data_IF_437164340752
#
_entry.id   IF_437164340752
#
_cell.length_a   1.000
_cell.length_b   1.000
_cell.length_c   1.000
_cell.angle_alpha   90.00
_cell.angle_beta   90.00
_cell.angle_gamma   90.00
#
_symmetry.space_group_name_H-M   'P 1'
#
loop_
_entity.id
_entity.type
_entity.pdbx_description
1 polymer ?
#
# COMPACT_ATOMS: atom_id res chain seq x y z
N UNK A 1 -0.35 -0.16 11.06
CA UNK A 1 0.87 -0.99 11.45
C UNK A 1 1.80 -0.36 11.48
N UNK A 2 2.47 -0.23 12.40
CA UNK A 2 3.81 0.12 12.04
C UNK A 2 4.99 -0.17 13.34
N UNK A 3 6.07 -0.95 13.00
CA UNK A 3 7.09 -1.37 14.05
C UNK A 3 7.74 -0.17 14.80
N UNK A 4 7.61 1.12 14.26
CA UNK A 4 7.77 2.51 14.79
C UNK A 4 6.78 3.38 15.30
N UNK A 5 7.01 3.12 17.05
CA UNK A 5 6.08 3.96 18.38
C UNK A 5 5.35 4.95 17.40
N UNK A 6 6.59 6.09 17.13
CA UNK A 6 5.98 7.61 17.18
C UNK A 6 5.10 7.90 16.04
N UNK A 7 5.35 7.01 14.84
CA UNK A 7 4.76 6.95 13.62
C UNK A 7 3.35 7.09 14.38
N UNK A 8 2.93 5.68 14.97
CA UNK A 8 1.79 5.41 15.50
C UNK A 8 1.10 6.65 16.27
N UNK A 9 1.62 7.38 17.20
CA UNK A 9 1.67 8.23 18.51
C UNK A 9 1.03 9.28 17.29
N UNK A 10 1.93 10.24 16.33
CA UNK A 10 1.76 11.22 15.38
C UNK A 10 -0.02 10.85 14.90
N UNK A 11 -0.30 9.52 14.22
CA UNK A 11 -1.43 9.40 13.85
C UNK A 11 -2.87 9.41 14.99
N UNK A 12 -2.50 8.90 16.29
CA UNK A 12 -3.24 8.94 17.06
C UNK A 12 -3.67 10.74 17.97
N UNK A 13 -2.45 11.13 17.31
CA UNK A 13 -2.93 12.65 18.09
C UNK A 13 -3.04 13.60 16.90
N UNK A 14 -3.24 12.88 16.03
CA UNK A 14 -4.12 13.96 14.25
C UNK A 14 -5.47 14.11 14.72
N UNK A 15 -5.75 14.93 13.43
CA UNK A 15 -7.45 15.37 14.20
C UNK A 15 -8.26 14.45 13.45
N UNK A 16 -7.29 13.33 12.99
CA UNK A 16 -8.14 12.31 12.25
C UNK A 16 -8.08 10.75 12.87
N UNK A 17 -7.57 10.54 13.95
CA UNK A 17 -7.68 9.80 15.20
C UNK A 17 -9.14 9.09 15.42
N UNK A 18 -10.09 9.53 15.41
CA UNK A 18 -11.26 9.36 15.13
C UNK A 18 -12.12 8.30 14.65
N UNK A 19 -11.06 9.11 13.11
CA UNK A 19 -11.54 7.42 12.27
C UNK A 19 -11.00 6.50 12.55
N UNK A 20 -10.24 6.07 13.32
CA UNK A 20 -9.81 4.81 13.38
C UNK A 20 -9.90 3.97 14.56
N UNK A 21 -10.48 2.77 14.50
CA UNK A 21 -10.76 1.85 15.99
C UNK A 21 -9.29 1.63 16.48
N UNK A 22 -9.66 2.61 17.99
CA UNK A 22 -7.91 1.67 18.55
C UNK A 22 -7.39 0.27 18.85
N UNK A 23 -8.57 -0.98 18.72
CA UNK A 23 -8.17 -2.12 18.79
C UNK A 23 -7.87 -2.70 17.04
N UNK A 24 -7.59 -1.84 16.56
CA UNK A 24 -6.93 -2.44 15.18
C UNK A 24 -5.36 -1.33 14.89
N UNK A 25 -5.18 -0.79 15.71
CA UNK A 25 -3.87 -0.05 15.96
C UNK A 25 -2.87 -0.90 16.54
N UNK A 26 -2.17 -1.72 15.91
CA UNK A 26 -0.78 -2.62 16.09
C UNK A 26 0.22 -1.43 15.76
N UNK A 27 1.23 -1.88 17.63
CA UNK A 27 1.49 -1.10 17.38
C UNK A 27 3.07 -1.86 18.54
N UNK A 28 4.43 -1.99 17.70
CA UNK A 28 5.49 -2.74 18.53
C UNK A 28 5.93 -2.21 19.80
N UNK A 29 5.73 -3.00 20.65
CA UNK A 29 6.06 -2.61 21.83
C UNK A 29 7.49 -2.27 22.37
N UNK A 30 8.27 -2.86 21.51
CA UNK A 30 10.15 -2.98 21.68
C UNK A 30 10.40 -1.78 21.00
N UNK A 31 9.99 -0.82 19.87
CA UNK A 31 10.27 0.55 18.75
C UNK A 31 11.65 -0.18 18.29
N UNK A 32 12.30 0.54 17.68
CA UNK A 32 13.36 0.28 16.59
C UNK A 32 13.33 0.05 15.58
N UNK A 33 11.69 0.10 14.67
CA UNK A 33 11.94 -0.21 13.35
C UNK A 33 12.21 -1.72 12.82
N UNK A 34 12.49 -1.98 11.51
CA UNK A 34 12.93 -2.91 10.86
C UNK A 34 14.28 -2.78 10.51
N UNK A 35 15.10 -1.29 10.86
CA UNK A 35 16.39 -0.81 10.28
C UNK A 35 16.75 -0.76 8.99
N UNK A 36 15.78 -0.67 8.04
CA UNK A 36 15.34 -0.33 7.02
C UNK A 36 16.16 -1.70 6.04
N UNK A 37 15.32 -3.11 6.70
CA UNK A 37 16.34 -4.14 6.22
C UNK A 37 14.74 -5.25 6.03
N UNK A 38 14.91 -5.57 4.80
CA UNK A 38 13.72 -6.65 4.48
C UNK A 38 13.40 -7.78 5.38
N UNK A 39 14.84 -8.13 5.64
CA UNK A 39 14.92 -9.53 6.51
C UNK A 39 14.59 -9.50 7.49
N UNK A 40 14.84 -8.33 8.20
CA UNK A 40 14.71 -7.88 9.98
C UNK A 40 12.86 -7.87 10.07
N UNK A 41 12.05 -6.81 9.11
CA UNK A 41 10.96 -7.07 8.99
C UNK A 41 10.40 -8.32 9.03
N UNK A 42 10.50 -9.23 7.98
CA UNK A 42 9.58 -10.14 7.81
C UNK A 42 9.71 -11.16 9.17
N UNK A 43 10.94 -11.25 9.49
CA UNK A 43 11.14 -11.81 10.90
C UNK A 43 9.89 -11.13 11.86
N UNK A 44 10.33 -10.14 12.31
CA UNK A 44 9.66 -9.31 13.22
C UNK A 44 8.23 -9.45 12.76
N UNK A 45 7.51 -9.74 11.52
CA UNK A 45 6.40 -9.97 11.49
C UNK A 45 6.24 -11.45 11.55
N UNK A 46 7.06 -12.39 11.50
CA UNK A 46 6.40 -13.48 11.87
C UNK A 46 6.53 -13.67 13.12
N UNK A 47 7.27 -13.11 14.28
CA UNK A 47 7.44 -13.04 15.76
C UNK A 47 5.40 -12.55 15.87
N UNK A 48 5.34 -11.75 15.27
CA UNK A 48 3.82 -11.07 15.74
C UNK A 48 3.00 -11.06 15.03
N UNK A 49 2.85 -12.70 14.39
CA UNK A 49 2.23 -13.63 13.68
C UNK A 49 1.06 -13.39 14.14
N UNK A 50 0.54 -13.64 15.59
CA UNK A 50 -0.79 -14.11 16.29
C UNK A 50 -1.58 -13.00 16.36
N UNK A 51 -0.79 -11.88 16.69
CA UNK A 51 -1.41 -10.57 17.39
C UNK A 51 -2.26 -9.82 16.07
N UNK A 52 -0.94 -9.88 14.78
CA UNK A 52 -1.67 -9.32 13.28
C UNK A 52 -2.84 -10.08 13.09
N UNK A 53 -2.93 -11.24 12.92
CA UNK A 53 -3.83 -12.04 12.40
C UNK A 53 -4.74 -12.06 13.19
N UNK A 54 -4.92 -11.97 14.09
CA UNK A 54 -6.28 -11.71 15.27
C UNK A 54 -6.92 -10.41 15.27
N UNK A 55 -6.37 -9.06 14.87
CA UNK A 55 -6.89 -7.85 14.13
C UNK A 55 -7.31 -7.89 12.95
N UNK A 56 -6.89 -8.78 11.97
CA UNK A 56 -7.31 -8.95 10.54
C UNK A 56 -8.28 -9.82 11.09
N UNK A 57 -8.58 -11.01 11.33
CA UNK A 57 -9.63 -12.34 11.51
C UNK A 57 -10.78 -11.23 12.22
N UNK A 58 -10.55 -10.92 13.24
CA UNK A 58 -12.07 -10.12 13.93
C UNK A 58 -12.25 -9.08 12.81
N UNK A 59 -11.58 -8.32 12.19
CA UNK A 59 -12.53 -7.24 10.91
C UNK A 59 -13.00 -8.00 10.02
N UNK A 60 -12.47 -9.67 9.80
CA UNK A 60 -12.93 -10.26 8.59
C UNK A 60 -14.22 -10.76 9.15
N UNK A 61 -14.73 -11.56 10.05
CA UNK A 61 -15.54 -11.70 10.99
C UNK A 61 -16.40 -11.15 11.13
N UNK A 62 -16.20 -9.58 11.62
CA UNK A 62 -17.18 -8.75 11.59
C UNK A 62 -18.05 -8.17 10.35
N UNK A 63 -17.44 -8.79 9.00
CA UNK A 63 -18.19 -8.03 7.60
C UNK A 63 -19.11 -9.06 7.37
N UNK A 64 -19.96 -8.83 6.89
CA UNK A 64 -21.50 -9.55 6.59
C UNK A 64 -21.10 -9.87 5.34
N UNK A 65 -20.12 -9.40 4.52
CA UNK A 65 -19.85 -9.62 2.89
C UNK A 65 -18.02 -9.47 2.94
N UNK A 66 -17.18 -10.01 2.96
CA UNK A 66 -15.63 -9.69 2.66
C UNK A 66 -15.54 -10.43 1.48
N UNK A 67 -14.76 -9.02 0.25
CA UNK A 67 -14.85 -9.16 -0.76
C UNK A 67 -13.39 -9.51 -0.93
N UNK A 68 -12.16 -9.04 -0.27
CA UNK A 68 -11.38 -9.01 -0.07
C UNK A 68 -10.04 -8.13 0.69
N UNK A 69 -8.78 -7.72 0.20
CA UNK A 69 -8.18 -6.63 1.52
C UNK A 69 -7.32 -5.89 0.54
N UNK A 70 -7.30 -4.25 1.41
CA UNK A 70 -6.63 -3.35 0.33
C UNK A 70 -5.76 -3.17 1.52
N UNK A 71 -4.11 -3.54 0.93
CA UNK A 71 -2.91 -2.78 1.84
C UNK A 71 -2.15 -1.53 1.11
N UNK A 72 -1.68 -0.69 1.79
CA UNK A 72 -0.67 -0.31 1.69
C UNK A 72 0.25 0.11 2.35
N UNK A 73 1.81 -0.14 1.59
CA UNK A 73 3.05 -0.17 2.52
C UNK A 73 4.01 0.87 0.83
N UNK A 74 5.31 0.90 1.58
CA UNK A 74 6.25 1.06 0.25
C UNK A 74 7.36 -0.27 0.54
N UNK A 75 7.53 -0.57 -0.44
CA UNK A 75 8.64 -1.67 -1.31
C UNK A 75 9.89 -1.39 -0.64
N UNK A 76 10.55 -0.34 -0.57
CA UNK A 76 12.23 -0.35 -0.72
C UNK A 76 12.58 -0.05 0.94
N UNK A 77 11.43 0.56 2.09
CA UNK A 77 11.94 0.93 3.91
C UNK A 77 11.90 -0.66 4.08
N UNK A 78 12.14 -1.07 5.55
CA UNK A 78 12.30 -2.39 6.56
C UNK A 78 10.87 -2.90 7.06
N UNK A 79 10.26 -1.67 7.82
CA UNK A 79 8.65 -2.56 8.05
C UNK A 79 7.56 -2.77 7.15
N UNK A 80 7.19 -1.84 6.11
CA UNK A 80 6.89 -1.83 4.79
C UNK A 80 6.92 -2.84 4.08
N UNK A 81 7.93 -2.92 3.09
CA UNK A 81 8.75 -4.00 2.31
C UNK A 81 8.57 -5.61 3.17
N UNK A 82 9.48 -5.69 4.16
CA UNK A 82 9.52 -7.00 4.93
C UNK A 82 8.59 -7.43 6.19
N UNK A 83 7.32 -6.84 6.59
CA UNK A 83 6.33 -6.96 7.50
C UNK A 83 5.20 -7.08 6.20
N UNK A 84 5.16 -6.16 5.13
CA UNK A 84 4.29 -6.28 4.58
C UNK A 84 4.42 -7.14 3.26
N UNK A 85 5.40 -7.74 3.15
CA UNK A 85 5.56 -8.70 2.52
C UNK A 85 5.00 -10.33 3.51
N UNK A 86 5.40 -10.40 4.71
CA UNK A 86 5.05 -11.62 5.66
C UNK A 86 3.12 -11.58 5.73
N UNK A 87 2.98 -10.31 5.57
CA UNK A 87 1.09 -10.10 5.94
C UNK A 87 0.57 -10.25 4.56
N UNK A 88 1.09 -9.98 3.40
CA UNK A 88 0.74 -10.30 2.33
C UNK A 88 0.44 -11.83 1.90
N UNK A 89 1.60 -12.42 2.03
CA UNK A 89 1.75 -14.35 2.42
C UNK A 89 0.41 -15.12 2.73
N UNK A 90 0.65 -14.08 4.18
CA UNK A 90 -0.22 -14.93 5.03
C UNK A 90 -1.98 -14.78 4.66
N UNK A 91 -2.02 -13.45 4.55
CA UNK A 91 -3.17 -13.17 3.93
C UNK A 91 -3.48 -14.35 2.35
N UNK A 92 -3.08 -14.42 1.72
CA UNK A 92 -2.91 -15.17 0.23
C UNK A 92 -3.00 -16.68 1.53
N UNK A 93 -2.34 -17.11 2.37
CA UNK A 93 -2.62 -18.92 2.83
C UNK A 93 -4.06 -18.60 3.35
N UNK A 94 -4.32 -17.66 4.36
CA UNK A 94 -5.57 -18.31 5.05
C UNK A 94 -6.90 -17.34 4.41
N UNK A 95 -6.67 -16.56 3.56
CA UNK A 95 -7.93 -16.57 2.69
C UNK A 95 -7.78 -16.14 1.06
N UNK A 96 -7.19 -17.42 0.46
CA UNK A 96 -7.12 -18.18 -1.07
C UNK A 96 -8.02 -17.47 -1.95
N UNK A 97 -9.21 -17.31 -1.64
CA UNK A 97 -10.35 -16.90 -2.24
C UNK A 97 -10.92 -15.20 -1.91
N UNK A 98 -10.43 -14.67 -1.52
CA UNK A 98 -10.14 -13.14 -0.86
C UNK A 98 -9.46 -12.53 -1.60
N UNK A 99 -9.48 -11.54 -2.53
CA UNK A 99 -8.75 -10.43 -3.37
C UNK A 99 -7.71 -9.65 -2.95
N UNK A 100 -6.51 -9.36 -3.10
CA UNK A 100 -5.75 -8.71 -1.75
C UNK A 100 -5.01 -7.68 -3.55
N UNK A 101 -5.57 -6.61 -3.15
CA UNK A 101 -5.04 -5.62 -3.68
C UNK A 101 -3.66 -4.83 -2.82
N UNK A 102 -3.06 -4.35 -3.62
CA UNK A 102 -1.85 -3.68 -3.31
C UNK A 102 -2.01 -1.88 -3.61
N UNK A 103 -1.69 -0.74 -2.74
CA UNK A 103 -0.89 0.36 -3.31
C UNK A 103 0.29 0.44 -2.59
N UNK A 104 1.75 0.18 -3.76
CA UNK A 104 2.74 -0.40 -3.37
C UNK A 104 3.71 0.96 -3.83
N UNK A 105 4.39 1.72 -2.88
CA UNK A 105 4.91 2.86 -2.95
C UNK A 105 6.39 2.71 -3.27
N UNK A 106 6.95 3.46 -4.69
CA UNK A 106 8.36 2.98 -5.23
C UNK A 106 9.42 4.32 -5.29
N UNK A 107 10.58 3.52 -4.62
CA UNK A 107 11.41 4.59 -4.51
C UNK A 107 11.71 6.10 -5.27
N UNK A 108 12.21 6.97 -4.93
CA UNK A 108 12.82 7.48 -5.66
C UNK A 108 14.23 7.33 -6.37
N UNK A 109 14.34 7.24 -7.79
CA UNK A 109 15.89 6.51 -8.64
C UNK A 109 15.96 7.47 -9.25
N UNK A 110 16.25 8.93 -9.17
CA UNK A 110 16.58 10.14 -9.85
C UNK A 110 17.80 10.36 -9.15
N UNK A 111 18.96 10.67 -9.58
CA UNK A 111 20.47 10.18 -8.69
C UNK A 111 20.37 11.39 -7.98
N UNK A 112 19.97 12.81 -8.28
CA UNK A 112 20.10 14.34 -7.45
C UNK A 112 18.59 13.98 -6.41
N UNK A 113 17.72 13.19 -6.53
CA UNK A 113 16.41 13.16 -5.26
C UNK A 113 16.80 11.84 -4.54
N UNK A 114 17.53 11.46 -4.72
CA UNK A 114 17.86 9.54 -4.14
C UNK A 114 18.19 9.17 -2.97
N UNK A 115 17.41 8.70 -1.83
CA UNK A 115 17.84 8.61 -0.52
C UNK A 115 18.75 7.77 -0.29
N UNK A 116 19.73 8.02 0.62
CA UNK A 116 21.30 7.71 1.42
C UNK A 116 21.33 6.29 1.33
N UNK A 117 19.89 5.53 1.40
CA UNK A 117 19.89 4.48 1.64
C UNK A 117 20.24 3.46 0.44
N UNK A 118 21.30 2.58 1.15
CA UNK A 118 21.80 1.42 -0.75
C UNK A 118 21.71 0.32 -0.84
N UNK A 119 20.54 -0.06 0.51
CA UNK A 119 19.89 -1.22 0.52
C UNK A 119 18.53 -1.37 0.20
N UNK A 120 18.10 -0.09 -0.44
CA UNK A 120 16.43 -0.27 -1.23
C UNK A 120 16.04 -1.28 -2.76
N UNK A 121 17.19 -0.80 -3.42
CA UNK A 121 16.58 -1.88 -4.19
C UNK A 121 17.02 -3.09 -3.95
N UNK A 122 17.22 -4.04 -2.67
CA UNK A 122 17.54 -5.60 -2.29
C UNK A 122 15.91 -5.28 -1.94
N UNK A 123 15.59 -4.74 -0.89
CA UNK A 123 13.95 -4.61 -0.33
C UNK A 123 12.98 -4.53 -0.95
N UNK A 124 13.54 -3.69 -2.25
CA UNK A 124 12.28 -3.96 -3.54
C UNK A 124 12.24 -4.88 -4.47
N UNK A 125 13.56 -5.78 -4.53
CA UNK A 125 13.69 -7.05 -5.54
C UNK A 125 12.97 -8.31 -4.53
N UNK A 126 12.80 -8.15 -3.01
CA UNK A 126 12.71 -9.51 -2.10
C UNK A 126 11.19 -8.81 -2.61
N UNK A 127 10.48 -7.83 -2.15
CA UNK A 127 9.40 -7.45 -1.83
C UNK A 127 7.79 -7.77 -3.29
N UNK A 128 8.88 -7.32 -4.64
CA UNK A 128 8.29 -7.59 -5.98
C UNK A 128 8.22 -9.13 -5.95
N UNK A 129 9.15 -9.73 -5.55
CA UNK A 129 8.48 -11.23 -5.44
C UNK A 129 7.59 -11.54 -5.01
N UNK A 130 7.41 -11.11 -4.05
CA UNK A 130 6.08 -11.30 -3.06
C UNK A 130 5.02 -11.26 -3.75
N UNK A 131 4.87 -9.61 -4.07
CA UNK A 131 3.79 -8.94 -5.14
C UNK A 131 3.44 -9.96 -6.37
N UNK A 132 3.98 -10.07 -6.85
CA UNK A 132 3.92 -11.21 -8.23
C UNK A 132 3.18 -12.20 -7.96
N UNK A 133 3.71 -13.04 -6.77
CA UNK A 133 3.35 -14.36 -6.31
C UNK A 133 1.77 -14.54 -5.66
N UNK A 134 1.48 -13.45 -4.72
CA UNK A 134 0.84 -13.28 -3.83
C UNK A 134 -0.52 -11.90 -3.76
N UNK A 135 0.06 -10.76 -4.68
CA UNK A 135 -1.18 -10.06 -5.01
C UNK A 135 -1.79 -10.42 -6.17
N UNK A 136 -3.41 -9.87 -6.28
CA UNK A 136 -4.24 -10.26 -7.23
C UNK A 136 -3.93 -8.50 -8.24
N UNK A 137 -3.77 -7.43 -7.43
CA UNK A 137 -3.69 -6.01 -8.19
C UNK A 137 -2.63 -5.09 -7.47
N UNK A 138 -1.41 -5.27 -7.99
CA UNK A 138 -1.07 -3.85 -7.53
C UNK A 138 -1.09 -2.69 -7.90
N UNK A 139 -1.69 -2.01 -7.36
CA UNK A 139 -1.17 -0.36 -8.01
C UNK A 139 -0.03 0.22 -7.58
N UNK A 140 0.70 0.66 -8.35
CA UNK A 140 2.35 1.54 -8.49
C UNK A 140 1.76 2.79 -8.04
N UNK A 141 2.76 3.15 -6.78
CA UNK A 141 2.85 4.54 -6.59
C UNK A 141 3.99 4.95 -6.97
N UNK A 142 4.71 5.10 -7.68
CA UNK A 142 6.08 5.57 -7.76
C UNK A 142 6.19 7.41 -7.60
N UNK A 143 7.05 7.24 -6.36
CA UNK A 143 7.54 8.81 -6.01
C UNK A 143 8.45 9.93 -7.12
N UNK A 144 8.54 9.27 -7.75
CA UNK A 144 9.86 9.90 -8.70
C UNK A 144 8.78 10.58 -9.74
N UNK A 145 7.56 9.56 -10.28
CA UNK A 145 6.76 9.98 -11.56
C UNK A 145 5.61 10.86 -10.40
N UNK A 146 5.49 11.04 -9.38
CA UNK A 146 4.60 11.70 -8.72
C UNK A 146 5.18 13.33 -8.69
N UNK A 147 6.58 13.30 -8.29
CA UNK A 147 7.47 14.32 -8.08
C UNK A 147 6.90 15.28 -9.42
N UNK A 148 7.24 14.43 -10.34
CA UNK A 148 7.29 14.93 -11.77
C UNK A 148 6.02 15.19 -12.19
N UNK A 149 4.93 14.85 -11.77
CA UNK A 149 3.83 15.56 -12.24
C UNK A 149 3.39 16.88 -11.04
N UNK A 150 3.42 16.84 -9.97
CA UNK A 150 3.93 17.53 -9.11
C UNK A 150 4.47 19.37 -9.85
N UNK A 151 5.95 19.07 -10.08
CA UNK A 151 6.28 20.01 -10.82
C UNK A 151 5.62 20.43 -12.19
N UNK A 152 5.77 19.48 -13.33
CA UNK A 152 4.96 19.65 -14.25
C UNK A 152 3.35 20.08 -14.60
N UNK A 153 2.39 19.89 -13.72
CA UNK A 153 1.53 19.78 -13.65
C UNK A 153 0.60 21.04 -12.75
N UNK A 154 1.32 21.06 -11.79
CA UNK A 154 0.79 21.79 -10.80
C UNK A 154 1.85 23.22 -10.29
N UNK A 155 3.25 23.06 -11.13
CA UNK A 155 4.02 23.74 -11.18
C UNK A 155 5.04 24.19 -9.64
N UNK A 156 4.95 23.30 -9.19
CA UNK A 156 6.00 22.94 -7.81
C UNK A 156 7.40 22.82 -8.22
N UNK A 157 8.29 23.37 -7.81
CA UNK A 157 9.44 23.23 -8.04
C UNK A 157 9.98 22.46 -7.45
N UNK A 158 9.79 22.82 -5.55
CA UNK A 158 9.89 21.38 -4.94
C UNK A 158 9.22 20.70 -3.75
N UNK A 159 8.28 19.72 -4.36
CA UNK A 159 7.25 19.14 -3.93
C UNK A 159 7.28 18.73 -2.53
N UNK A 160 6.90 18.83 -1.33
CA UNK A 160 7.05 18.21 -0.35
C UNK A 160 6.33 16.83 0.12
N UNK A 161 6.57 16.02 0.51
CA UNK A 161 5.78 14.95 0.40
C UNK A 161 4.55 15.11 1.20
N UNK A 162 3.97 15.93 1.79
CA UNK A 162 2.79 16.39 2.09
C UNK A 162 2.01 16.73 0.74
N UNK A 163 2.64 17.09 -0.29
CA UNK A 163 1.98 17.25 -1.52
C UNK A 163 1.78 16.25 -2.48
N UNK A 164 2.93 15.83 -2.19
CA UNK A 164 3.01 13.85 -2.90
C UNK A 164 1.96 13.45 -2.44
N UNK A 165 1.38 12.97 -1.11
CA UNK A 165 0.83 12.59 -0.23
C UNK A 165 -0.67 13.06 -0.57
N UNK A 166 -0.60 13.90 -0.79
CA UNK A 166 -2.40 14.68 -1.51
C UNK A 166 -2.34 14.15 -2.85
N UNK A 167 -1.81 13.77 -3.82
CA UNK A 167 -1.41 13.45 -4.91
C UNK A 167 -1.93 11.86 -4.58
N UNK A 168 -1.07 10.94 -3.92
CA UNK A 168 -1.61 9.60 -3.90
C UNK A 168 -2.59 9.69 -3.07
N UNK A 169 -3.31 10.47 -1.99
CA UNK A 169 -4.63 10.26 -1.13
C UNK A 169 -5.68 10.78 -2.65
N UNK A 170 -5.62 11.45 -3.56
CA UNK A 170 -6.64 11.53 -5.06
C UNK A 170 -6.45 10.49 -5.68
N UNK A 171 -5.65 9.67 -6.01
CA UNK A 171 -6.00 8.33 -6.50
C UNK A 171 -6.34 7.52 -5.70
N UNK A 172 -6.02 7.43 -4.76
CA UNK A 172 -6.82 6.10 -3.92
C UNK A 172 -8.31 6.41 -3.88
N UNK A 173 -8.64 7.74 -3.57
CA UNK A 173 -10.31 7.93 -3.69
C UNK A 173 -10.47 8.16 -4.93
N UNK A 174 -10.16 8.57 -5.94
CA UNK A 174 -10.25 8.02 -7.07
C UNK A 174 -10.88 6.54 -7.86
N UNK A 175 -9.73 5.63 -7.41
CA UNK A 175 -9.21 4.25 -7.69
C UNK A 175 -11.33 3.87 -6.70
N UNK A 176 -11.62 4.02 -5.07
CA UNK A 176 -11.79 3.65 -4.84
C UNK A 176 -13.73 4.50 -4.51
N UNK A 177 -13.97 4.93 -5.84
CA UNK A 177 -15.20 6.04 -5.97
C UNK A 177 -16.12 5.07 -6.37
N UNK A 178 -15.94 4.13 -7.18
CA UNK A 178 -17.26 3.03 -7.80
C UNK A 178 -17.43 2.42 -6.57
N UNK A 179 -16.83 1.82 -5.35
CA UNK A 179 -17.18 1.61 -3.91
C UNK A 179 -18.38 2.54 -3.07
N UNK A 180 -17.69 3.25 -2.88
CA UNK A 180 -18.03 4.76 -2.56
C UNK A 180 -19.69 5.04 -3.27
N UNK A 181 -19.47 5.34 -4.15
CA UNK A 181 -20.61 5.83 -5.02
C UNK A 181 -21.26 5.00 -5.84
N UNK A 182 -22.19 3.99 -5.57
CA UNK A 182 -22.69 3.13 -6.59
C UNK A 182 -23.51 3.63 -7.74
N UNK A 183 -22.95 3.15 -8.89
CA UNK A 183 -23.60 3.33 -10.08
C UNK A 183 -24.27 1.72 -10.89
N UNK A 184 -24.62 1.41 -11.83
CA UNK A 184 -25.08 0.83 -12.65
C UNK A 184 -24.40 0.05 -13.14
N UNK A 185 -23.14 0.12 -12.89
CA UNK A 185 -21.60 -0.57 -13.78
C UNK A 185 -20.23 -0.56 -12.66
N UNK A 186 -20.05 -1.91 -12.50
CA UNK A 186 -18.79 -1.86 -11.29
C UNK A 186 -19.27 -1.04 -9.80
N UNK A 187 -19.76 -1.78 -8.96
CA UNK A 187 -20.17 -1.45 -7.95
C UNK A 187 -19.06 -2.00 -6.91
N UNK A 188 -18.20 -2.96 -7.69
CA UNK A 188 -17.52 -4.05 -6.55
C UNK A 188 -15.40 -4.20 -7.31
N UNK A 189 -14.82 -4.22 -6.15
CA UNK A 189 -13.14 -4.69 -6.40
C UNK A 189 -13.08 -5.68 -7.89
N UNK A 190 -13.75 -6.94 -7.59
CA UNK A 190 -13.97 -7.65 -8.58
C UNK A 190 -13.93 -7.25 -10.32
N UNK A 191 -15.06 -6.72 -10.47
CA UNK A 191 -15.33 -6.02 -11.68
C UNK A 191 -14.42 -5.34 -12.00
N UNK A 192 -13.75 -4.01 -11.45
CA UNK A 192 -12.77 -2.96 -11.44
C UNK A 192 -11.48 -4.00 -11.84
N UNK A 193 -10.90 -4.71 -11.11
CA UNK A 193 -9.94 -5.89 -11.53
C UNK A 193 -10.08 -6.36 -12.52
N UNK A 194 -11.22 -7.06 -13.21
CA UNK A 194 -11.48 -8.17 -14.02
C UNK A 194 -11.53 -6.87 -15.24
N UNK A 195 -11.28 -5.73 -15.36
CA UNK A 195 -12.10 -4.72 -16.45
C UNK A 195 -10.16 -3.84 -16.91
N UNK A 196 -9.92 -4.23 -15.42
CA UNK A 196 -8.25 -3.87 -15.34
C UNK A 196 -7.47 -4.67 -16.17
N UNK A 197 -7.53 -5.80 -15.44
CA UNK A 197 -6.06 -6.71 -15.58
C UNK A 197 -6.49 -7.97 -16.65
N UNK A 198 -6.19 -8.11 -17.85
CA UNK A 198 -6.54 -8.65 -19.45
C UNK A 198 -5.42 -10.01 -18.62
N UNK A 199 -4.60 -10.16 -17.86
CA UNK A 199 -3.79 -11.57 -17.65
C UNK A 199 -3.56 -11.09 -16.37
N UNK A 200 -4.12 -12.79 -15.54
CA UNK A 200 -3.98 -12.61 -13.80
C UNK A 200 -2.30 -12.41 -13.26
N UNK A 201 -1.19 -12.54 -14.75
CA UNK A 201 0.18 -12.28 -14.10
C UNK A 201 0.52 -10.87 -14.53
N UNK A 202 -0.12 -10.06 -15.55
CA UNK A 202 -0.03 -8.85 -15.67
C UNK A 202 -0.77 -7.94 -14.76
N UNK A 203 -0.48 -8.16 -13.20
CA UNK A 203 -1.35 -7.31 -12.24
C UNK A 203 -1.20 -6.36 -12.23
N UNK A 204 0.23 -5.63 -12.33
CA UNK A 204 0.51 -3.96 -11.80
C UNK A 204 0.17 -3.00 -12.95
N UNK A 205 -0.41 -2.53 -12.27
CA UNK A 205 -1.35 -1.31 -12.44
C UNK A 205 -0.13 0.20 -12.45
N UNK A 206 0.42 0.89 -13.50
CA UNK A 206 1.42 1.78 -13.23
C UNK A 206 -0.05 3.14 -13.53
N UNK A 207 0.52 4.62 -12.96
CA UNK A 207 -0.20 5.73 -13.01
C UNK A 207 0.79 6.41 -14.00
N UNK A 208 0.13 6.98 -15.54
CA UNK A 208 0.93 7.89 -16.19
C UNK A 208 0.14 9.36 -15.55
N UNK A 209 1.03 10.29 -16.09
CA UNK A 209 0.46 11.59 -16.05
C UNK A 209 -0.64 12.14 -16.73
N UNK A 210 -1.24 11.23 -17.52
CA UNK A 210 -2.48 11.42 -18.12
C UNK A 210 -3.70 10.92 -17.57
N UNK A 211 -3.66 10.36 -16.34
CA UNK A 211 -4.55 9.41 -15.20
C UNK A 211 -5.09 10.10 -14.14
N UNK A 212 -5.13 12.09 -14.51
CA UNK A 212 -6.39 12.37 -13.06
C UNK A 212 -7.14 12.44 -13.89
N UNK A 213 -7.74 12.19 -14.75
CA UNK A 213 -8.72 11.38 -15.76
C UNK A 213 -9.08 10.11 -15.39
N UNK A 214 -9.60 9.41 -14.88
CA UNK A 214 -10.22 7.74 -15.68
C UNK A 214 -10.52 8.01 -16.01
N UNK A 215 -10.78 8.48 -17.54
CA UNK A 215 -11.06 7.94 -19.08
C UNK A 215 -10.37 6.93 -19.56
N UNK A 216 -11.16 5.91 -19.61
CA UNK A 216 -10.96 4.82 -20.45
C UNK A 216 -9.87 4.90 -21.10
N UNK A 217 -8.55 4.75 -21.16
CA UNK A 217 -7.64 4.60 -21.99
C UNK A 217 -7.90 3.11 -22.91
N UNK A 218 -9.06 2.93 -24.28
CA UNK A 218 -9.06 2.24 -25.30
C UNK A 218 -8.07 2.68 -26.20
#
# INVERSE_FOLDING_TARGET
MDLEPRVIQGIINSPFAKLYNSENIFMSKHGGGAGNNWASGYDQGDKLYDDILEIIDREAENSDSLEGFVMCHSIAGGTGSGVGSFILERLNDRYPKKLTQTYSVFPIIDNELASDVVVQPYNSILTLKRLVQNADCVVVLDNTALNRIAAERLRIDSPTFTQINQLVSTIMSTSTTPLRYPSYMHNDLISLIAALIPTPRLHFLGKDINVICFHSVF
#
